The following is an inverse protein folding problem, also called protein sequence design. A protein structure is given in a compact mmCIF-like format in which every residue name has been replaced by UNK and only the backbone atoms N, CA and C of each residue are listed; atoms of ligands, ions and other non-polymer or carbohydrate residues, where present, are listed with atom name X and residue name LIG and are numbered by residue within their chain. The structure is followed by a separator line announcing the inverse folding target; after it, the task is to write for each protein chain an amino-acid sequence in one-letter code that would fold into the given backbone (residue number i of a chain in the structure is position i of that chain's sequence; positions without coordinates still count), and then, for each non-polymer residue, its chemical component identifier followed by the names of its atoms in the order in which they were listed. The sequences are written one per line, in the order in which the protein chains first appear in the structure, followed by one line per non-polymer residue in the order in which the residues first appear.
data_IF_579263478819
#
_entry.id   IF_579263478819
#
_cell.length_a   1.000
_cell.length_b   1.000
_cell.length_c   1.000
_cell.angle_alpha   90.00
_cell.angle_beta   90.00
_cell.angle_gamma   90.00
#
_symmetry.space_group_name_H-M   'P 1'
#
loop_
_entity.id
_entity.type
_entity.pdbx_description
1 polymer ?
#
# COMPACT_ATOMS: atom_id res chain seq x y z
N UNK A 1 4.64 1.04 43.58
CA UNK A 1 3.60 1.30 41.90
C UNK A 1 1.97 1.68 42.15
N UNK A 2 1.86 2.94 41.88
CA UNK A 2 0.21 3.12 41.40
C UNK A 2 -0.41 2.59 40.63
N UNK A 3 -1.28 1.71 41.07
CA UNK A 3 -2.59 1.69 39.99
C UNK A 3 -2.56 2.38 39.05
N UNK A 4 -2.55 2.33 37.73
CA UNK A 4 -2.92 3.62 36.67
C UNK A 4 -4.68 3.68 36.95
N UNK A 5 -5.67 3.05 37.39
CA UNK A 5 -6.85 2.73 37.25
C UNK A 5 -7.80 3.42 37.98
N UNK A 6 -7.32 3.43 39.23
CA UNK A 6 -7.63 4.27 40.12
C UNK A 6 -8.31 5.82 40.57
N UNK A 7 -8.46 6.57 39.15
CA UNK A 7 -9.14 7.37 38.39
C UNK A 7 -10.52 7.06 37.85
N UNK A 8 -11.78 6.43 38.28
CA UNK A 8 -13.23 6.15 37.68
C UNK A 8 -13.08 7.56 36.80
N UNK A 9 -12.89 8.41 36.66
CA UNK A 9 -13.26 9.59 35.62
C UNK A 9 -12.25 9.30 34.35
N UNK A 10 -11.05 9.09 34.08
CA UNK A 10 -10.28 9.45 33.34
C UNK A 10 -10.22 7.64 32.15
N UNK A 11 -11.17 6.48 33.27
CA UNK A 11 -11.52 5.25 32.94
C UNK A 11 -12.41 5.57 31.90
N UNK A 12 -13.52 5.84 32.81
CA UNK A 12 -14.78 6.36 31.67
C UNK A 12 -14.64 7.37 30.26
N UNK A 13 -13.63 8.44 30.61
CA UNK A 13 -13.51 8.99 29.60
C UNK A 13 -12.52 8.47 28.38
N UNK A 14 -11.43 7.73 28.77
CA UNK A 14 -10.76 6.55 27.79
C UNK A 14 -11.84 6.16 27.13
N UNK A 15 -12.61 5.16 27.72
CA UNK A 15 -13.73 3.69 27.25
C UNK A 15 -14.47 4.90 26.22
N UNK A 16 -15.08 6.10 26.60
CA UNK A 16 -16.31 7.10 26.05
C UNK A 16 -15.31 7.38 24.14
N UNK A 17 -14.16 8.05 24.95
CA UNK A 17 -13.17 8.24 23.94
C UNK A 17 -13.05 6.99 22.48
N UNK A 18 -12.58 5.83 23.13
CA UNK A 18 -12.57 4.33 22.43
C UNK A 18 -13.94 3.91 21.56
N UNK A 19 -14.86 4.31 22.80
CA UNK A 19 -16.37 3.79 21.98
C UNK A 19 -16.62 4.87 21.37
N UNK A 20 -16.43 6.24 21.16
CA UNK A 20 -17.10 7.11 20.36
C UNK A 20 -16.19 7.21 18.58
N UNK A 21 -14.87 6.74 18.80
CA UNK A 21 -13.41 6.71 18.20
C UNK A 21 -14.22 5.02 17.16
N UNK A 22 -14.52 3.96 17.91
CA UNK A 22 -15.28 3.25 17.23
C UNK A 22 -16.56 3.28 16.88
N UNK A 23 -17.35 3.78 17.13
CA UNK A 23 -18.20 4.15 15.91
C UNK A 23 -18.53 4.92 14.61
N UNK A 24 -17.44 6.16 15.00
CA UNK A 24 -16.75 6.73 13.80
C UNK A 24 -16.04 6.11 12.57
N UNK A 25 -15.33 5.02 13.65
CA UNK A 25 -14.23 4.43 12.39
C UNK A 25 -14.98 3.28 11.81
N UNK A 26 -15.68 3.00 12.23
CA UNK A 26 -16.45 1.65 11.76
C UNK A 26 -17.53 2.24 10.47
N UNK A 27 -17.72 3.14 9.89
CA UNK A 27 -18.36 3.76 8.69
C UNK A 27 -17.81 3.41 6.91
N UNK A 28 -16.25 3.22 7.42
CA UNK A 28 -15.53 3.13 6.20
C UNK A 28 -16.21 1.69 5.60
N UNK A 29 -16.22 1.81 4.12
CA UNK A 29 -16.35 0.33 3.84
C UNK A 29 -15.09 -0.24 3.77
N UNK A 30 -13.68 -0.58 3.84
CA UNK A 30 -12.70 -1.13 4.00
C UNK A 30 -12.30 -0.29 4.99
N UNK A 31 -11.35 -1.36 5.79
CA UNK A 31 -10.54 -0.97 7.02
C UNK A 31 -10.90 -1.96 8.10
N UNK A 32 -9.85 -2.13 9.12
CA UNK A 32 -10.19 -2.24 10.44
C UNK A 32 -9.76 -0.97 11.42
N UNK A 33 -9.96 -1.04 12.70
CA UNK A 33 -9.39 -0.19 13.56
C UNK A 33 -8.33 0.49 13.87
N UNK A 34 -7.35 -0.20 13.14
CA UNK A 34 -5.92 0.32 13.94
C UNK A 34 -5.61 1.25 12.05
N UNK A 35 -6.32 0.68 11.17
CA UNK A 35 -6.02 1.63 9.64
C UNK A 35 -6.61 2.54 9.69
N UNK A 36 -7.68 2.57 10.61
CA UNK A 36 -8.54 4.02 10.62
C UNK A 36 -7.78 5.39 11.54
N UNK A 37 -7.16 4.60 12.81
CA UNK A 37 -6.67 5.35 13.32
C UNK A 37 -5.16 5.88 12.66
N UNK A 38 -4.49 4.97 12.26
CA UNK A 38 -3.58 5.77 11.67
C UNK A 38 -3.50 6.23 9.75
N UNK A 39 -4.43 5.95 9.27
CA UNK A 39 -4.76 7.20 8.61
C UNK A 39 -5.41 8.65 9.00
N UNK A 40 -6.26 8.91 9.94
CA UNK A 40 -6.45 9.81 11.09
C UNK A 40 -5.35 10.62 11.74
N UNK A 41 -3.92 9.78 11.61
CA UNK A 41 -3.14 10.24 12.11
C UNK A 41 -2.31 10.93 11.39
N UNK A 42 -1.98 10.78 9.86
CA UNK A 42 -1.97 10.98 8.85
C UNK A 42 -2.15 12.31 8.08
N UNK A 43 -3.50 12.06 8.52
CA UNK A 43 -4.02 13.19 7.37
C UNK A 43 -3.75 14.69 7.73
N UNK A 44 -3.86 15.15 9.54
CA UNK A 44 -3.14 16.56 9.96
C UNK A 44 -1.90 16.95 9.17
N UNK A 45 -1.26 16.04 9.01
CA UNK A 45 0.73 16.49 8.00
C UNK A 45 0.30 16.34 6.90
N UNK A 46 -0.57 16.42 6.12
CA UNK A 46 -0.69 16.76 5.10
C UNK A 46 -2.54 17.97 4.52
N UNK A 47 -1.60 19.19 4.85
CA UNK A 47 -3.18 20.50 4.44
C UNK A 47 -4.02 20.28 3.70
N UNK A 48 -3.03 19.84 2.58
CA UNK A 48 -3.88 19.91 0.80
C UNK A 48 -5.28 19.05 0.99
N UNK A 49 -4.76 17.99 1.59
CA UNK A 49 -5.57 16.40 1.91
C UNK A 49 -6.55 17.29 2.73
N UNK A 50 -6.49 17.73 4.15
CA UNK A 50 -7.27 17.62 4.90
C UNK A 50 -8.59 19.30 4.55
N UNK A 51 -7.83 20.37 4.03
CA UNK A 51 -8.76 21.04 2.80
C UNK A 51 -9.23 20.23 1.74
N UNK A 52 -9.03 19.54 1.64
CA UNK A 52 -9.91 18.63 0.59
C UNK A 52 -11.11 18.29 1.31
N UNK A 53 -10.62 17.37 2.27
CA UNK A 53 -12.01 16.96 3.20
C UNK A 53 -13.10 17.87 3.56
N UNK A 54 -12.20 18.75 3.79
CA UNK A 54 -13.31 19.82 5.07
C UNK A 54 -14.18 20.95 3.43
N UNK A 55 -13.59 20.86 2.18
CA UNK A 55 -14.47 21.77 1.67
C UNK A 55 -15.58 20.88 0.93
N UNK A 56 -14.95 19.45 0.91
CA UNK A 56 -16.05 18.49 0.44
C UNK A 56 -17.43 18.32 1.25
N UNK A 57 -18.35 18.05 0.12
CA UNK A 57 -19.96 18.03 1.31
C UNK A 57 -19.45 16.82 2.17
N UNK A 58 -19.98 16.86 3.02
CA UNK A 58 -19.67 15.17 4.23
C UNK A 58 -20.94 14.54 3.30
N UNK A 59 -21.81 15.27 3.11
CA UNK A 59 -23.19 14.13 2.82
C UNK A 59 -23.02 13.75 1.80
N UNK A 60 -21.19 13.41 0.69
CA UNK A 60 -20.63 12.73 -0.18
C UNK A 60 -20.32 11.80 0.16
N UNK A 61 -19.51 11.55 1.02
CA UNK A 61 -18.96 10.82 1.89
C UNK A 61 -17.31 10.69 1.40
N UNK A 62 -16.69 11.81 0.71
CA UNK A 62 -15.33 11.80 -0.04
C UNK A 62 -14.41 11.50 1.06
N UNK A 63 -14.38 12.18 2.26
CA UNK A 63 -13.52 11.55 3.40
C UNK A 63 -13.66 9.94 3.81
N UNK A 64 -14.56 9.42 3.80
CA UNK A 64 -15.08 8.27 3.73
C UNK A 64 -14.59 7.18 2.92
N UNK A 65 -14.87 7.87 2.00
CA UNK A 65 -14.43 7.28 0.49
C UNK A 65 -12.55 7.10 0.41
N UNK A 66 -12.08 8.03 0.43
CA UNK A 66 -10.58 8.32 0.75
C UNK A 66 -9.88 7.82 1.69
N UNK A 67 -10.45 7.42 3.12
CA UNK A 67 -10.12 6.34 4.33
C UNK A 67 -10.03 4.85 3.77
N UNK A 68 -11.27 4.71 3.13
CA UNK A 68 -11.10 3.53 2.23
C UNK A 68 -10.00 3.22 1.48
N UNK A 69 -10.02 4.11 0.82
CA UNK A 69 -8.91 4.10 -0.37
C UNK A 69 -7.67 3.62 -0.03
N UNK A 70 -7.37 4.48 1.47
CA UNK A 70 -6.32 3.91 1.73
C UNK A 70 -5.75 2.74 2.95
N UNK A 71 -6.94 2.16 3.06
CA UNK A 71 -6.87 0.93 3.68
C UNK A 71 -6.75 -0.38 2.42
N UNK A 72 -7.49 0.11 1.00
CA UNK A 72 -7.56 -0.90 0.53
C UNK A 72 -6.06 -0.93 -0.25
N UNK A 73 -5.33 -0.40 -0.18
CA UNK A 73 -3.72 0.24 -0.35
C UNK A 73 -2.77 -0.91 0.33
N UNK A 74 -3.07 -0.05 1.74
CA UNK A 74 -2.23 -0.63 2.97
C UNK A 74 -2.52 -1.85 3.20
N UNK A 75 -3.48 -2.48 3.42
CA UNK A 75 -4.12 -4.16 3.94
C UNK A 75 -3.52 -4.84 2.92
N UNK A 76 -2.76 -6.06 3.45
CA UNK A 76 -2.83 -7.23 2.47
C UNK A 76 -3.85 -7.22 2.02
N UNK A 77 -4.85 -8.01 3.03
CA UNK A 77 -6.34 -8.49 2.55
C UNK A 77 -7.48 -7.28 3.35
N UNK A 78 -7.88 -6.39 2.68
CA UNK A 78 -9.12 -5.18 3.11
C UNK A 78 -10.28 -6.32 3.52
N UNK A 79 -11.02 -6.03 4.47
CA UNK A 79 -11.84 -6.50 5.23
C UNK A 79 -13.18 -5.39 4.50
N UNK A 80 -14.22 -6.03 3.71
CA UNK A 80 -15.22 -5.06 3.87
C UNK A 80 -16.08 -4.82 4.69
N UNK A 81 -16.54 -3.85 5.27
CA UNK A 81 -17.50 -3.19 6.12
C UNK A 81 -18.58 -2.36 5.50
N UNK A 82 -19.49 -3.55 5.51
CA UNK A 82 -20.63 -2.94 4.72
C UNK A 82 -20.91 -2.73 3.47
N UNK A 83 -22.59 -1.23 2.88
CA UNK A 83 -22.42 -0.98 1.63
C UNK A 83 -21.77 0.08 1.34
N UNK A 84 -20.58 0.90 2.09
CA UNK A 84 -20.22 1.90 2.08
C UNK A 84 -21.31 3.22 1.86
N UNK A 85 -20.94 4.32 1.58
CA UNK A 85 -21.13 5.73 1.16
C UNK A 85 -21.82 6.02 -0.43
N UNK A 86 -21.98 7.29 -0.61
CA UNK A 86 -22.63 7.39 -1.84
C UNK A 86 -21.01 7.65 -3.02
N UNK A 87 -20.36 8.26 -2.89
CA UNK A 87 -19.07 8.42 -3.48
C UNK A 87 -17.84 6.84 -2.92
N UNK A 88 -18.04 6.71 -2.00
CA UNK A 88 -16.90 5.11 -1.57
C UNK A 88 -17.25 3.95 -2.39
N UNK A 89 -18.13 3.64 -2.23
CA UNK A 89 -18.53 2.14 -3.34
C UNK A 89 -17.85 2.63 -4.58
N UNK A 90 -18.50 4.05 -5.80
CA UNK A 90 -17.83 4.03 -6.95
C UNK A 90 -16.60 4.41 -6.98
N UNK A 91 -15.96 5.01 -5.99
CA UNK A 91 -14.24 5.32 -5.97
C UNK A 91 -13.46 3.65 -6.01
N UNK A 92 -13.70 2.87 -4.98
CA UNK A 92 -13.15 1.77 -4.46
C UNK A 92 -13.02 0.70 -6.02
N UNK A 93 -14.87 0.51 -6.36
CA UNK A 93 -14.86 -0.70 -7.09
C UNK A 93 -14.15 0.11 -8.76
N UNK A 94 -13.78 1.34 -9.01
CA UNK A 94 -13.53 1.29 -9.80
C UNK A 94 -12.11 1.77 -9.31
N UNK A 95 -11.57 2.17 -8.75
CA UNK A 95 -9.64 1.75 -8.55
C UNK A 95 -9.61 0.48 -8.55
N UNK A 96 -10.44 -0.88 -8.05
CA UNK A 96 -9.78 -1.93 -8.26
C UNK A 96 -10.28 -2.47 -9.53
N UNK A 97 -11.06 -2.05 -10.55
CA UNK A 97 -10.95 -2.36 -11.92
C UNK A 97 -10.07 -1.69 -12.68
N UNK A 98 -9.17 -0.96 -12.20
CA UNK A 98 -8.15 -0.46 -12.97
C UNK A 98 -7.01 -0.89 -13.52
N UNK A 99 -6.67 -1.30 -14.31
CA UNK A 99 -5.68 -2.33 -15.09
C UNK A 99 -4.39 -1.85 -13.91
N UNK A 100 -4.09 -0.72 -13.71
CA UNK A 100 -2.76 -0.25 -12.25
C UNK A 100 -2.88 -0.54 -11.10
N UNK A 101 -4.18 -0.88 -10.58
CA UNK A 101 -4.32 -1.68 -9.37
C UNK A 101 -3.04 -2.13 -8.87
N UNK A 102 -3.33 -3.69 -9.24
CA UNK A 102 -2.66 -4.12 -8.78
C UNK A 102 -1.14 -3.90 -8.71
N UNK A 103 -0.24 -3.60 -9.79
CA UNK A 103 0.62 -2.74 -9.85
C UNK A 103 0.86 -1.18 -8.13
N UNK A 104 -0.06 -0.71 -8.37
CA UNK A 104 -0.61 0.58 -7.24
C UNK A 104 -0.20 -0.17 -5.96
N UNK A 105 -1.24 -0.93 -5.68
CA UNK A 105 -1.55 -2.06 -4.43
C UNK A 105 0.31 -2.37 -4.06
N UNK A 106 0.54 -3.47 -4.74
CA UNK A 106 2.40 -3.94 -4.73
C UNK A 106 2.59 -2.69 -4.04
N UNK A 107 3.13 -1.63 -4.58
CA UNK A 107 3.52 -0.40 -4.03
C UNK A 107 3.43 -0.02 -2.76
N UNK A 108 2.08 -0.20 -2.31
CA UNK A 108 1.68 0.63 -0.85
C UNK A 108 1.30 -0.80 -0.33
N UNK A 109 1.31 -1.62 -0.65
CA UNK A 109 1.20 -2.83 0.78
C UNK A 109 1.99 -2.71 2.12
N UNK A 110 1.70 -2.65 3.10
CA UNK A 110 2.07 -2.50 4.41
C UNK A 110 2.98 -1.27 4.10
N UNK A 111 3.21 -0.41 3.45
CA UNK A 111 4.07 0.59 3.50
C UNK A 111 3.05 2.20 3.69
N UNK A 112 2.87 2.69 5.37
CA UNK A 112 2.32 3.68 5.14
C UNK A 112 2.47 5.22 4.25
N UNK A 113 3.54 5.24 4.03
CA UNK A 113 3.43 6.75 3.11
C UNK A 113 4.06 6.67 1.74
N UNK A 114 4.30 5.62 1.52
CA UNK A 114 3.41 5.79 -0.30
C UNK A 114 2.16 5.43 -0.36
N UNK A 115 1.72 4.61 0.79
CA UNK A 115 0.05 4.54 0.49
C UNK A 115 -0.96 6.24 0.61
N UNK A 116 -0.44 6.82 1.89
CA UNK A 116 -0.95 7.87 1.89
C UNK A 116 -0.67 8.99 0.83
N UNK A 117 0.50 9.20 0.33
CA UNK A 117 0.61 9.46 -0.80
C UNK A 117 -0.24 9.66 -2.02
N UNK A 118 -0.28 8.20 -2.34
CA UNK A 118 -1.14 8.20 -3.45
C UNK A 118 -2.71 8.57 -2.96
N UNK A 119 -3.17 8.41 -1.76
CA UNK A 119 -4.55 9.05 -1.50
C UNK A 119 -4.75 10.27 -1.71
N UNK A 120 -3.84 11.45 -1.12
CA UNK A 120 -3.42 12.79 -1.01
C UNK A 120 -3.33 13.06 -2.82
N UNK A 121 -2.64 12.57 -3.60
CA UNK A 121 -2.95 12.64 -5.12
C UNK A 121 -4.05 12.16 -5.94
N UNK A 122 -4.83 11.03 -5.40
CA UNK A 122 -6.19 10.82 -5.66
C UNK A 122 -6.92 11.82 -5.30
N UNK A 123 -7.26 12.58 -4.28
CA UNK A 123 -7.69 13.17 -4.12
C UNK A 123 -7.87 14.38 -4.85
N UNK A 124 -6.68 15.20 -4.81
CA UNK A 124 -6.55 16.00 -5.36
C UNK A 124 -7.39 16.03 -7.27
N UNK A 125 -7.19 14.84 -7.56
CA UNK A 125 -7.22 14.59 -9.10
C UNK A 125 -8.86 14.02 -9.10
N UNK A 126 -9.66 13.94 -8.09
CA UNK A 126 -11.01 13.28 -7.70
C UNK A 126 -12.21 14.97 -7.19
N UNK A 127 -11.43 15.33 -6.78
CA UNK A 127 -11.94 16.49 -6.19
C UNK A 127 -13.38 16.96 -7.02
N UNK A 128 -12.84 17.44 -8.07
CA UNK A 128 -13.43 18.31 -9.51
C UNK A 128 -15.13 17.24 -10.07
N UNK A 129 -14.43 15.69 -9.91
CA UNK A 129 -15.71 14.96 -10.25
C UNK A 129 -16.45 14.40 -9.45
N UNK A 130 -16.06 14.78 -8.24
CA UNK A 130 -16.63 14.53 -7.35
C UNK A 130 -18.30 15.25 -6.65
N UNK A 131 -17.35 16.68 -7.15
CA UNK A 131 -19.30 17.91 -6.99
C UNK A 131 -20.24 17.78 -8.68
N UNK A 132 -20.66 16.31 -8.81
CA UNK A 132 -21.72 16.06 -9.95
C UNK A 132 -23.11 16.17 -9.34
N UNK A 133 -23.70 16.53 -10.43
CA UNK A 133 -25.00 16.70 -10.17
C UNK A 133 -25.93 15.38 -9.43
N UNK A 134 -25.42 14.45 -10.62
CA UNK A 134 -25.77 12.80 -9.61
C UNK A 134 -25.55 12.33 -8.76
N UNK A 135 -24.36 12.82 -8.31
CA UNK A 135 -23.97 12.81 -6.89
C UNK A 135 -24.66 13.71 -5.59
N UNK A 136 -25.20 14.72 -5.78
CA UNK A 136 -26.02 15.68 -5.12
C UNK A 136 -27.13 14.93 -5.22
N UNK A 137 -28.16 14.54 -6.20
CA UNK A 137 -28.80 13.81 -5.96
C UNK A 137 -28.96 12.30 -5.13
N UNK A 138 -27.65 11.81 -5.03
CA UNK A 138 -27.85 10.12 -4.64
C UNK A 138 -27.12 10.48 -3.24
N UNK A 139 -26.76 11.36 -2.67
CA UNK A 139 -26.51 12.39 -1.44
C UNK A 139 -27.87 12.48 -0.34
N UNK A 140 -28.84 12.97 -1.38
CA UNK A 140 -30.24 13.74 -0.95
C UNK A 140 -30.51 12.17 -0.48
N UNK A 141 -30.63 10.95 -1.27
CA UNK A 141 -31.31 10.05 -1.01
C UNK A 141 -30.73 9.49 -0.03
N UNK A 142 -29.79 9.27 0.20
CA UNK A 142 -29.19 8.97 0.91
C UNK A 142 -29.28 9.42 2.58
N UNK A 143 -29.34 10.99 2.47
CA UNK A 143 -29.85 11.40 3.53
C UNK A 143 -31.48 10.72 4.05
N UNK A 144 -32.33 10.93 3.29
CA UNK A 144 -33.64 10.54 3.40
C UNK A 144 -33.16 8.82 4.40
N UNK A 145 -32.62 7.90 3.22
CA UNK A 145 -32.45 6.82 3.96
C UNK A 145 -31.91 6.72 5.10
N UNK A 146 -31.10 7.52 5.65
CA UNK A 146 -30.53 7.94 7.10
C UNK A 146 -31.22 8.19 8.07
N UNK A 147 -32.05 9.21 8.30
CA UNK A 147 -33.30 9.60 8.85
C UNK A 147 -34.39 8.46 8.72
N UNK A 148 -34.59 7.80 7.77
CA UNK A 148 -35.80 6.70 7.66
C UNK A 148 -35.18 5.73 8.26
N UNK A 149 -34.41 4.96 8.60
CA UNK A 149 -33.69 3.87 9.64
C UNK A 149 -33.11 4.56 10.74
N UNK A 150 -33.44 5.99 11.08
CA UNK A 150 -32.74 6.48 12.95
C UNK A 150 -34.77 6.00 12.93
N UNK A 151 -35.57 6.53 12.40
CA UNK A 151 -37.32 6.56 13.03
C UNK A 151 -37.28 5.41 13.10
N UNK A 152 -37.03 4.61 11.91
CA UNK A 152 -37.59 2.93 12.27
C UNK A 152 -36.59 1.86 13.48
N UNK A 153 -35.18 2.57 13.59
CA UNK A 153 -34.81 2.39 15.53
C UNK A 153 -35.62 2.54 16.49
N UNK A 154 -35.77 4.34 16.50
CA UNK A 154 -36.74 4.65 17.31
C UNK A 154 -38.27 3.66 17.87
N UNK A 155 -38.70 3.69 16.50
CA UNK A 155 -40.22 2.90 16.47
C UNK A 155 -40.22 1.21 16.93
N UNK A 156 -38.92 0.71 16.73
CA UNK A 156 -38.69 -0.32 16.62
C UNK A 156 -37.94 -0.85 18.46
N UNK A 157 -37.38 0.55 19.07
CA UNK A 157 -37.83 0.55 20.66
C UNK A 157 -39.14 1.17 21.09
N UNK A 158 -39.39 1.46 20.85
CA UNK A 158 -41.22 1.76 21.38
C UNK A 158 -42.00 0.70 21.48
N UNK A 159 -41.73 -0.27 20.15
CA UNK A 159 -42.57 -1.62 19.96
C UNK A 159 -42.33 -2.57 21.34
N UNK A 160 -40.95 -2.32 21.14
CA UNK A 160 -40.24 -3.35 22.67
C UNK A 160 -41.30 -2.72 23.89
N UNK A 161 -40.86 -1.86 24.17
CA UNK A 161 -41.90 -1.18 25.36
C UNK A 161 -43.27 -1.46 25.54
N UNK A 162 -44.08 -1.40 24.45
CA UNK A 162 -45.35 -1.04 24.17
C UNK A 162 -46.41 -2.40 24.42
N UNK A 163 -47.02 -2.16 25.60
CA UNK A 163 -47.35 -3.84 26.37
C UNK A 163 -49.79 -3.31 25.69
N UNK A 164 -49.65 -2.84 25.19
CA UNK A 164 -51.39 -2.92 24.63
C UNK A 164 -50.77 -3.32 23.27
N UNK A 165 -51.62 -4.36 22.87
CA UNK A 165 -51.75 -5.48 21.77
C UNK A 165 -52.14 -4.19 20.83
N UNK A 166 -53.16 -3.57 20.44
CA UNK A 166 -54.10 -3.10 19.50
C UNK A 166 -52.91 -1.74 19.00
N UNK A 167 -51.91 -0.65 20.06
CA UNK A 167 -51.24 0.29 19.77
C UNK A 167 -49.85 -0.41 19.03
N UNK A 168 -49.35 -1.64 19.91
CA UNK A 168 -48.30 -2.57 19.09
C UNK A 168 -48.88 -3.03 17.88
N UNK A 169 -49.30 -3.36 17.26
CA UNK A 169 -49.95 -3.75 16.05
C UNK A 169 -49.96 -2.46 14.68
N UNK A 170 -50.24 -1.26 15.03
CA UNK A 170 -50.15 -0.17 14.74
C UNK A 170 -48.69 0.38 14.86
N UNK A 171 -47.96 0.13 15.76
CA UNK A 171 -46.38 0.78 15.43
C UNK A 171 -46.03 -0.46 14.51
N UNK A 172 -45.85 -1.49 14.37
CA UNK A 172 -46.12 -2.70 13.83
C UNK A 172 -46.16 -2.55 12.18
N UNK A 173 -47.03 -1.73 11.82
CA UNK A 173 -47.64 -1.08 10.66
C UNK A 173 -46.78 -0.12 10.23
N UNK A 174 -46.80 0.66 10.53
CA UNK A 174 -45.62 2.24 10.56
C UNK A 174 -43.83 1.42 10.52
N UNK A 175 -43.77 0.88 10.95
CA UNK A 175 -42.01 0.34 10.99
C UNK A 175 -42.27 -0.57 9.37
N UNK A 176 -43.19 -1.62 9.68
CA UNK A 176 -43.30 -1.95 7.55
C UNK A 176 -43.01 -1.13 6.61
N UNK A 177 -44.21 0.04 6.57
CA UNK A 177 -44.43 0.65 6.04
C UNK A 177 -42.82 1.71 5.88
N UNK A 178 -42.17 2.06 6.39
CA UNK A 178 -41.18 2.96 6.56
C UNK A 178 -40.09 1.74 5.83
N UNK A 179 -40.11 0.22 6.37
CA UNK A 179 -38.74 -0.54 5.53
C UNK A 179 -39.14 -0.99 4.28
N UNK A 180 -40.21 -0.96 4.05
CA UNK A 180 -40.68 -0.81 2.37
C UNK A 180 -40.43 0.46 1.80
N UNK A 181 -40.27 1.71 2.41
CA UNK A 181 -39.67 3.06 2.20
C UNK A 181 -38.26 3.09 1.40
N UNK A 182 -37.55 2.29 2.83
CA UNK A 182 -36.07 2.33 2.64
C UNK A 182 -35.61 1.48 1.77
N UNK A 183 -36.56 -0.29 1.84
CA UNK A 183 -36.41 -0.67 0.65
C UNK A 183 -36.07 0.32 -1.00
N UNK A 184 -37.00 0.42 -1.48
CA UNK A 184 -37.39 1.34 -2.33
C UNK A 184 -36.33 2.17 -3.01
N UNK A 185 -36.00 3.34 -1.95
CA UNK A 185 -34.80 4.36 -1.85
C UNK A 185 -33.55 3.40 -2.34
N UNK A 186 -33.15 2.06 -1.46
CA UNK A 186 -31.93 1.87 -1.69
C UNK A 186 -32.09 1.34 -2.68
N UNK A 187 -32.85 1.12 -3.19
CA UNK A 187 -32.77 0.43 -5.20
C UNK A 187 -32.39 1.65 -5.79
N UNK A 188 -33.38 2.99 -5.93
CA UNK A 188 -33.12 4.05 -6.39
C UNK A 188 -31.24 4.24 -6.25
N UNK A 189 -31.07 4.17 -5.00
CA UNK A 189 -29.59 5.24 -4.35
C UNK A 189 -28.42 3.77 -5.54
N UNK A 190 -28.63 2.79 -5.70
CA UNK A 190 -28.07 1.40 -6.41
C UNK A 190 -28.03 2.05 -7.88
N UNK A 191 -29.26 2.26 -8.71
CA UNK A 191 -29.43 2.83 -9.98
C UNK A 191 -28.30 4.28 -10.11
N UNK A 192 -28.61 5.31 -9.20
CA UNK A 192 -27.74 5.64 -9.29
C UNK A 192 -26.30 6.22 -9.00
N UNK A 193 -25.81 5.05 -8.39
CA UNK A 193 -24.27 4.89 -7.76
C UNK A 193 -23.75 3.84 -9.25
N UNK A 194 -24.39 3.58 -10.29
CA UNK A 194 -24.15 2.87 -11.23
C UNK A 194 -24.24 3.95 -12.16
N UNK A 195 -24.43 4.61 -12.63
CA UNK A 195 -24.64 6.38 -13.14
C UNK A 195 -24.03 6.95 -12.64
N UNK A 196 -22.98 7.57 -10.94
CA UNK A 196 -22.03 8.08 -10.44
C UNK A 196 -20.76 6.89 -11.12
N UNK A 197 -21.07 5.87 -11.29
CA UNK A 197 -19.60 5.36 -11.68
C UNK A 197 -19.13 4.95 -13.37
N UNK A 198 -20.10 5.53 -13.80
CA UNK A 198 -20.06 5.61 -15.28
C UNK A 198 -19.67 6.98 -15.51
N UNK A 199 -19.89 7.86 -14.63
CA UNK A 199 -19.48 9.48 -15.02
C UNK A 199 -18.44 9.56 -15.05
N UNK A 200 -17.59 9.63 -13.30
CA UNK A 200 -16.33 9.58 -13.32
C UNK A 200 -15.49 8.21 -13.09
N UNK A 201 -15.72 7.23 -14.03
CA UNK A 201 -14.73 6.09 -14.81
C UNK A 201 -13.43 6.69 -15.12
N UNK A 202 -13.68 7.79 -15.85
CA UNK A 202 -12.25 8.38 -16.38
C UNK A 202 -11.36 9.42 -15.76
N UNK A 203 -11.80 10.16 -14.78
CA UNK A 203 -11.46 10.77 -13.52
C UNK A 203 -11.37 9.63 -12.55
N UNK A 204 -11.39 8.59 -12.76
CA UNK A 204 -10.77 7.27 -11.47
C UNK A 204 -9.78 7.04 -12.37
N UNK A 205 -9.87 6.68 -13.46
CA UNK A 205 -8.04 6.18 -13.84
C UNK A 205 -7.42 7.07 -14.28
N UNK A 206 -7.22 8.29 -14.46
CA UNK A 206 -6.60 9.13 -14.53
C UNK A 206 -5.94 9.97 -12.96
N UNK A 207 -7.11 9.43 -11.82
CA UNK A 207 -6.41 9.63 -10.30
C UNK A 207 -5.64 8.58 -9.97
N UNK A 208 -5.83 7.52 -10.46
CA UNK A 208 -5.09 5.73 -10.53
C UNK A 208 -4.02 6.16 -10.76
N UNK A 209 -3.59 6.92 -12.03
CA UNK A 209 -2.77 7.05 -12.91
C UNK A 209 -1.26 8.10 -12.41
N UNK A 210 -2.04 9.22 -11.34
CA UNK A 210 -1.33 10.12 -10.62
C UNK A 210 -1.22 9.16 -9.07
N UNK A 211 -1.58 8.77 -8.51
CA UNK A 211 -1.60 7.95 -7.46
C UNK A 211 -0.79 7.01 -7.53
N UNK A 212 -0.38 6.03 -8.16
CA UNK A 212 0.56 5.56 -9.15
C UNK A 212 1.94 6.20 -9.07
N UNK A 213 1.94 7.48 -9.86
CA UNK A 213 3.27 7.82 -9.76
C UNK A 213 3.96 8.89 -8.34
N UNK A 214 2.79 8.89 -7.67
CA UNK A 214 3.21 10.01 -6.70
C UNK A 214 3.29 8.26 -5.66
N UNK A 215 3.23 7.25 -5.45
CA UNK A 215 3.17 6.14 -4.88
C UNK A 215 4.95 5.57 -4.72
N UNK A 216 5.35 5.85 -6.55
CA UNK A 216 6.23 5.14 -7.25
C UNK A 216 7.09 6.12 -6.66
N UNK A 217 7.06 7.55 -6.87
CA UNK A 217 8.29 8.61 -6.41
C UNK A 217 8.49 8.59 -4.85
N UNK A 218 7.52 8.45 -3.92
CA UNK A 218 7.86 8.31 -2.40
C UNK A 218 8.41 7.00 -2.19
N UNK A 219 7.73 5.86 -2.80
CA UNK A 219 8.71 4.60 -2.23
C UNK A 219 10.23 4.57 -3.29
N UNK A 220 10.31 5.25 -4.01
CA UNK A 220 12.27 5.35 -4.82
C UNK A 220 12.75 6.85 -3.44
N UNK A 221 12.20 7.24 -3.13
CA UNK A 221 12.77 8.69 -2.21
C UNK A 221 12.80 8.26 -0.67
N UNK A 222 11.91 6.84 -0.28
CA UNK A 222 12.60 6.12 1.16
C UNK A 222 13.42 5.07 0.95
N UNK A 223 13.44 4.88 -0.29
CA UNK A 223 14.52 3.43 -1.10
C UNK A 223 15.81 4.55 -0.81
N UNK A 224 16.08 5.77 -1.69
CA UNK A 224 17.05 6.43 -1.71
C UNK A 224 17.29 7.42 -0.53
N UNK A 225 16.92 7.39 0.42
CA UNK A 225 17.51 8.17 1.66
C UNK A 225 16.99 8.00 2.83
N UNK A 226 16.14 6.78 2.92
CA UNK A 226 15.26 6.27 4.07
C UNK A 226 16.09 5.10 4.77
N UNK A 227 15.77 4.53 5.53
CA UNK A 227 16.09 3.16 6.42
C UNK A 227 15.88 1.98 5.64
N UNK A 228 15.81 1.85 4.40
CA UNK A 228 15.66 0.50 3.47
C UNK A 228 14.62 -0.34 4.03
N UNK A 229 14.13 -0.30 4.81
CA UNK A 229 12.19 -0.85 4.98
C UNK A 229 11.48 0.04 5.68
N UNK A 230 10.53 0.50 4.31
CA UNK A 230 9.37 1.45 4.64
C UNK A 230 8.77 1.12 5.34
N UNK A 231 8.49 -0.25 6.36
CA UNK A 231 7.87 -1.27 7.24
C UNK A 231 8.22 -0.10 8.86
N UNK A 232 8.85 0.21 9.14
CA UNK A 232 9.22 0.68 10.30
C UNK A 232 10.27 2.09 11.09
N UNK A 233 10.21 2.40 10.08
CA UNK A 233 11.14 3.43 9.82
C UNK A 233 10.20 4.96 10.89
N UNK A 234 11.19 6.17 11.62
CA UNK A 234 11.03 6.82 12.46
C UNK A 234 9.69 7.82 11.35
N UNK A 235 8.56 7.86 11.30
CA UNK A 235 7.52 8.02 10.21
C UNK A 235 8.04 10.38 10.37
N UNK A 236 8.59 10.66 11.65
CA UNK A 236 8.53 11.69 11.63
C UNK A 236 10.04 12.71 10.61
N UNK A 237 10.72 11.60 10.91
CA UNK A 237 12.22 11.91 10.21
C UNK A 237 11.88 11.81 8.30
N UNK A 238 11.23 10.47 8.14
CA UNK A 238 10.68 9.84 6.81
C UNK A 238 9.62 11.41 6.42
N UNK A 239 9.01 11.71 6.77
CA UNK A 239 8.10 12.89 6.63
C UNK A 239 8.18 14.35 5.82
N UNK A 240 9.47 14.44 7.01
CA UNK A 240 10.08 15.77 6.87
C UNK A 240 11.48 16.12 5.68
N UNK A 241 11.92 14.63 5.92
CA UNK A 241 12.50 13.91 3.99
C UNK A 241 11.80 14.52 3.06
N UNK A 242 10.80 13.35 3.05
CA UNK A 242 9.82 13.89 1.64
C UNK A 242 9.64 15.29 1.26
N UNK A 243 9.16 16.17 2.34
CA UNK A 243 8.84 17.83 2.37
C UNK A 243 9.84 18.56 1.37
N UNK A 244 11.46 18.27 1.85
CA UNK A 244 12.27 18.30 1.46
C UNK A 244 12.70 18.33 0.19
N UNK A 245 12.48 16.92 -0.80
CA UNK A 245 12.31 16.50 -1.83
C UNK A 245 11.29 17.11 -2.46
N UNK A 246 10.33 16.81 -2.02
CA UNK A 246 9.50 17.80 -2.73
C UNK A 246 9.56 18.86 -3.42
N UNK A 247 9.91 20.12 -2.30
CA UNK A 247 10.35 21.13 -2.62
C UNK A 247 11.57 21.70 -3.32
N UNK A 248 11.83 20.46 -4.08
CA UNK A 248 13.53 20.53 -4.58
C UNK A 248 13.42 19.64 -6.28
N UNK A 249 13.02 19.92 -7.33
CA UNK A 249 13.33 19.27 -8.26
C UNK A 249 14.57 18.79 -8.71
N UNK A 250 15.71 18.91 -8.47
CA UNK A 250 16.77 18.27 -8.33
C UNK A 250 16.85 16.83 -7.68
N UNK A 251 16.49 17.46 -6.22
CA UNK A 251 16.69 16.00 -5.41
C UNK A 251 15.68 15.16 -5.46
N UNK A 252 14.19 15.39 -6.39
CA UNK A 252 13.48 14.60 -7.21
C UNK A 252 13.56 13.75 -7.70
N UNK A 253 14.59 14.38 -8.85
CA UNK A 253 15.71 13.67 -10.16
C UNK A 253 16.36 12.39 -9.38
N UNK A 254 17.03 12.98 -8.34
CA UNK A 254 18.44 12.16 -7.56
C UNK A 254 17.83 11.05 -7.05
N UNK A 255 16.57 11.29 -6.69
CA UNK A 255 15.96 10.21 -5.49
C UNK A 255 15.40 9.45 -6.81
N UNK A 256 14.74 9.03 -7.40
CA UNK A 256 14.42 8.37 -8.25
C UNK A 256 15.14 7.60 -9.19
N UNK A 257 16.46 8.17 -9.47
CA UNK A 257 17.39 7.36 -9.58
C UNK A 257 18.27 7.03 -8.81
N UNK A 258 18.62 7.25 -7.63
CA UNK A 258 19.40 6.31 -6.69
C UNK A 258 18.41 4.81 -5.92
N UNK A 259 17.02 5.47 -6.22
CA UNK A 259 16.28 4.47 -5.83
C UNK A 259 16.62 3.32 -6.71
N UNK A 260 16.30 3.38 -7.94
CA UNK A 260 17.07 2.43 -8.79
C UNK A 260 18.21 2.02 -8.68
N UNK A 261 19.23 2.71 -8.35
CA UNK A 261 20.71 1.81 -8.87
C UNK A 261 20.71 1.28 -7.57
N UNK A 262 20.27 1.58 -6.10
CA UNK A 262 20.23 0.33 -5.19
C UNK A 262 19.86 -0.42 -5.02
N UNK A 263 18.30 -0.56 -6.05
CA UNK A 263 17.72 -1.79 -6.25
C UNK A 263 18.76 -2.71 -7.03
N UNK A 264 19.43 -2.34 -7.99
CA UNK A 264 19.88 -3.32 -8.94
C UNK A 264 21.17 -3.17 -8.16
N UNK A 265 21.98 -2.38 -7.64
CA UNK A 265 23.11 -3.14 -6.29
C UNK A 265 22.74 -4.57 -5.35
N UNK A 266 21.13 -4.10 -4.75
CA UNK A 266 20.77 -5.20 -3.90
C UNK A 266 20.73 -6.25 -4.69
N UNK A 267 19.99 -6.10 -6.09
CA UNK A 267 19.36 -7.36 -6.83
C UNK A 267 21.25 -7.94 -6.83
N UNK A 268 22.14 -7.51 -7.60
CA UNK A 268 23.57 -7.77 -7.90
C UNK A 268 24.15 -8.44 -6.61
N UNK A 269 23.91 -7.82 -5.58
CA UNK A 269 24.29 -8.69 -4.46
C UNK A 269 24.09 -9.77 -4.04
N UNK A 270 22.95 -9.87 -4.27
CA UNK A 270 22.01 -11.59 -3.82
C UNK A 270 22.20 -12.43 -4.37
N UNK A 271 22.47 -11.96 -6.21
CA UNK A 271 23.01 -12.71 -6.93
C UNK A 271 24.27 -13.39 -7.75
N UNK A 272 24.99 -12.50 -6.58
CA UNK A 272 26.38 -12.68 -6.49
C UNK A 272 27.22 -13.86 -5.80
N UNK A 273 27.72 -14.64 -6.49
CA UNK A 273 28.22 -15.79 -5.73
C UNK A 273 29.63 -15.87 -6.41
N UNK A 274 30.56 -16.61 -5.68
CA UNK A 274 31.76 -17.08 -6.10
C UNK A 274 31.99 -18.12 -6.36
N UNK A 275 32.41 -19.12 -7.48
CA UNK A 275 33.25 -20.62 -7.24
C UNK A 275 33.98 -20.41 -6.02
N UNK A 276 33.79 -21.53 -4.98
CA UNK A 276 34.73 -21.38 -4.16
C UNK A 276 34.12 -22.22 -3.06
N UNK A 277 34.69 -22.93 -1.19
CA UNK A 277 34.90 -24.27 -0.64
C UNK A 277 32.99 -24.33 -0.47
N UNK A 278 32.36 -23.13 -0.78
CA UNK A 278 31.12 -23.11 -0.36
C UNK A 278 30.34 -24.45 -0.19
N UNK A 279 28.68 -24.09 -0.15
CA UNK A 279 27.67 -25.01 -0.58
C UNK A 279 28.10 -25.79 -1.88
N UNK A 280 27.74 -27.16 -2.04
CA UNK A 280 27.73 -27.38 -3.19
C UNK A 280 26.27 -27.51 -3.52
N UNK A 281 25.73 -27.21 -4.81
CA UNK A 281 24.07 -26.62 -4.85
C UNK A 281 23.49 -27.18 -6.07
N UNK A 282 25.22 -27.99 -7.55
CA UNK A 282 24.59 -28.75 -8.18
C UNK A 282 25.80 -29.42 -9.55
N UNK A 283 25.41 -30.34 -9.89
CA UNK A 283 26.11 -31.38 -10.48
C UNK A 283 26.45 -31.17 -11.85
N UNK A 284 27.78 -30.45 -12.62
CA UNK A 284 27.93 -30.31 -13.78
C UNK A 284 29.02 -31.42 -14.08
N UNK A 285 29.46 -31.24 -15.59
CA UNK A 285 30.13 -32.07 -16.12
C UNK A 285 31.83 -31.49 -16.49
N UNK A 286 32.89 -31.55 -15.79
CA UNK A 286 34.07 -31.21 -16.07
C UNK A 286 35.33 -31.99 -16.17
N UNK A 287 36.54 -31.15 -15.84
CA UNK A 287 38.07 -31.52 -15.13
C UNK A 287 38.51 -31.44 -14.22
N UNK A 288 37.41 -30.95 -13.31
CA UNK A 288 37.97 -30.38 -11.84
C UNK A 288 38.27 -31.89 -11.25
N UNK A 289 39.17 -32.55 -10.79
CA UNK A 289 39.25 -33.61 -9.71
C UNK A 289 38.74 -33.18 -8.39
N UNK A 290 38.81 -31.75 -8.33
CA UNK A 290 38.94 -31.37 -6.67
C UNK A 290 37.58 -31.29 -6.01
N UNK A 291 36.85 -31.23 -7.29
CA UNK A 291 35.72 -30.91 -7.05
C UNK A 291 34.70 -32.63 -7.50
N UNK A 292 35.63 -33.59 -7.78
CA UNK A 292 34.93 -34.32 -8.57
C UNK A 292 34.06 -35.30 -7.68
N UNK A 293 32.78 -35.96 -7.85
CA UNK A 293 31.76 -36.71 -7.36
C UNK A 293 32.36 -37.90 -6.46
N UNK A 294 32.54 -38.78 -5.59
CA UNK A 294 32.89 -39.78 -4.75
C UNK A 294 32.81 -40.59 -5.67
N UNK A 295 31.87 -40.95 -6.60
CA UNK A 295 31.14 -41.96 -7.51
C UNK A 295 32.33 -42.03 -8.52
N UNK A 296 32.77 -41.06 -9.22
CA UNK A 296 33.75 -40.91 -10.72
C UNK A 296 34.82 -41.43 -9.88
N UNK A 297 35.15 -41.03 -8.54
CA UNK A 297 36.66 -41.04 -8.47
C UNK A 297 37.06 -42.55 -7.58
N UNK A 298 35.88 -43.26 -7.68
CA UNK A 298 35.66 -45.19 -7.49
C UNK A 298 36.02 -45.75 -8.71
N UNK A 299 35.99 -44.69 -9.58
CA UNK A 299 36.77 -45.77 -11.08
C UNK A 299 38.03 -45.56 -11.27
N UNK A 300 38.68 -45.19 -10.02
CA UNK A 300 40.10 -45.03 -10.15
C UNK A 300 40.60 -46.62 -9.13
N UNK A 301 39.63 -46.74 -8.09
CA UNK A 301 39.79 -48.33 -7.34
C UNK A 301 40.14 -49.74 -7.84
N UNK A 302 39.34 -49.36 -9.02
CA UNK A 302 39.76 -50.68 -10.15
C UNK A 302 40.53 -50.39 -11.37
N UNK A 303 41.43 -51.64 -11.59
CA UNK A 303 42.21 -51.51 -12.90
C UNK A 303 41.29 -51.54 -14.34
N UNK A 304 40.23 -52.35 -14.41
CA UNK A 304 39.72 -52.31 -15.17
C UNK A 304 38.37 -50.88 -15.66
N UNK A 305 38.26 -50.40 -15.01
CA UNK A 305 37.66 -48.70 -14.85
C UNK A 305 38.26 -47.77 -14.82
N UNK A 306 40.01 -47.82 -14.48
CA UNK A 306 40.89 -46.52 -14.41
C UNK A 306 40.77 -45.97 -15.84
N UNK A 307 40.43 -46.88 -16.83
CA UNK A 307 40.50 -46.09 -18.40
C UNK A 307 39.79 -45.46 -18.78
N UNK A 308 38.44 -45.74 -17.55
CA UNK A 308 36.95 -45.26 -17.90
C UNK A 308 36.89 -43.66 -17.46
N UNK A 309 37.58 -43.85 -16.39
CA UNK A 309 37.98 -42.65 -15.22
C UNK A 309 38.71 -41.14 -16.25
N UNK A 310 40.21 -41.69 -16.87
CA UNK A 310 40.68 -41.06 -17.82
C UNK A 310 39.97 -40.63 -19.05
N UNK A 311 39.68 -41.67 -19.77
CA UNK A 311 38.48 -40.55 -20.56
C UNK A 311 37.46 -39.82 -20.17
N UNK A 312 37.25 -40.35 -19.20
CA UNK A 312 36.12 -38.91 -18.82
C UNK A 312 36.70 -37.68 -18.46
N UNK A 313 37.71 -37.65 -18.08
CA UNK A 313 38.61 -37.11 -17.17
C UNK A 313 38.92 -36.14 -18.88
N UNK A 314 40.32 -36.72 -19.75
CA UNK A 314 40.23 -35.87 -21.05
C UNK A 314 39.09 -35.26 -21.74
N UNK A 315 37.98 -36.35 -22.04
CA UNK A 315 36.47 -35.44 -22.81
C UNK A 315 35.83 -34.46 -21.94
N UNK A 316 36.48 -33.54 -20.78
CA UNK A 316 35.82 -33.44 -19.75
C UNK A 316 34.19 -33.42 -19.57
N UNK A 317 33.98 -34.51 -19.21
CA UNK A 317 33.03 -35.84 -18.81
C UNK A 317 33.11 -36.47 -17.48
N UNK A 318 33.84 -35.38 -16.60
CA UNK A 318 33.83 -36.31 -15.09
C UNK A 318 32.56 -35.32 -14.25
N UNK A 319 31.22 -36.07 -13.29
CA UNK A 319 30.58 -35.13 -12.86
C UNK A 319 30.93 -34.59 -11.45
N UNK A 320 30.83 -33.58 -11.37
CA UNK A 320 31.40 -32.62 -10.43
C UNK A 320 30.93 -31.46 -9.95
N UNK A 321 30.95 -31.17 -8.48
CA UNK A 321 30.31 -30.50 -8.17
C UNK A 321 30.38 -28.92 -8.58
N UNK A 322 29.26 -28.35 -8.24
CA UNK A 322 29.55 -26.82 -8.65
C UNK A 322 29.52 -26.10 -7.08
N UNK A 323 29.60 -25.46 -6.17
CA UNK A 323 29.91 -25.15 -5.20
C UNK A 323 29.49 -23.49 -5.57
N UNK A 324 29.02 -23.20 -4.49
CA UNK A 324 28.19 -21.44 -4.16
C UNK A 324 28.56 -21.05 -2.76
N UNK A 325 29.38 -20.01 -2.56
CA UNK A 325 29.42 -18.92 -1.56
C UNK A 325 29.33 -17.56 -2.26
N UNK A 326 28.57 -16.96 -0.76
CA UNK A 326 28.11 -15.43 -1.11
C UNK A 326 29.81 -15.12 -1.21
N UNK A 327 29.50 -14.24 -1.92
CA UNK A 327 31.11 -13.10 -2.62
C UNK A 327 31.62 -12.22 -1.49
N UNK A 328 32.11 -11.98 -0.73
CA UNK A 328 32.23 -11.41 0.38
C UNK A 328 33.65 -11.11 -0.88
N UNK A 329 33.47 -10.13 -1.28
CA UNK A 329 34.70 -9.47 -1.90
C UNK A 329 35.07 -8.00 -1.55
N UNK A 330 35.50 -8.01 -0.20
CA UNK A 330 36.03 -6.66 -0.02
C UNK A 330 36.32 -5.65 -1.27
N UNK A 331 35.15 -4.82 -1.25
CA UNK A 331 35.17 -3.64 -2.41
C UNK A 331 36.58 -2.64 -2.04
N UNK A 332 37.55 -2.09 -2.68
CA UNK A 332 38.59 -1.83 -2.81
C UNK A 332 38.20 -0.13 -3.09
N UNK A 333 39.05 0.75 -2.73
CA UNK A 333 38.62 2.24 -2.77
C UNK A 333 38.14 2.62 -3.69
N UNK A 334 37.10 3.23 -4.19
CA UNK A 334 36.34 4.00 -5.19
C UNK A 334 36.29 5.38 -5.05
N UNK A 335 36.94 5.28 -6.53
CA UNK A 335 37.47 7.02 -6.50
C UNK A 335 36.68 7.67 -7.67
N UNK A 336 35.63 8.83 -7.27
CA UNK A 336 34.65 9.55 -8.03
C UNK A 336 35.20 10.90 -8.52
N UNK A 337 35.00 10.64 -9.84
CA UNK A 337 35.26 11.94 -10.66
C UNK A 337 34.33 12.45 -11.34
N UNK A 338 33.58 13.74 -11.17
CA UNK A 338 32.41 14.07 -11.42
C UNK A 338 32.91 15.01 -12.27
N UNK A 339 32.93 15.61 -13.61
CA UNK A 339 32.57 17.14 -14.03
C UNK A 339 31.03 17.94 -14.07
N UNK A 340 31.39 18.52 -13.38
CA UNK A 340 30.28 19.43 -13.07
C UNK A 340 30.41 21.09 -13.66
N UNK A 341 30.77 20.33 -15.45
CA UNK A 341 31.36 22.02 -16.16
C UNK A 341 29.39 22.24 -16.87
N UNK A 342 29.83 23.78 -17.26
CA UNK A 342 28.03 23.93 -17.86
C UNK A 342 27.72 22.77 -18.80
N UNK A 343 28.43 22.56 -19.79
CA UNK A 343 28.06 21.49 -20.52
C UNK A 343 27.05 19.89 -19.89
N UNK A 344 27.68 19.44 -18.73
CA UNK A 344 26.72 18.38 -17.76
C UNK A 344 25.98 18.69 -17.33
N UNK A 345 25.37 20.41 -17.11
CA UNK A 345 24.19 20.44 -15.92
C UNK A 345 23.26 19.79 -16.48
N UNK A 346 22.69 18.95 -17.52
CA UNK A 346 21.37 18.88 -17.35
C UNK A 346 21.61 17.04 -16.98
N UNK A 347 22.54 16.53 -16.99
CA UNK A 347 22.92 15.14 -16.25
C UNK A 347 23.82 15.10 -14.98
N UNK A 348 23.58 16.61 -14.60
CA UNK A 348 24.43 16.63 -13.22
C UNK A 348 23.51 15.45 -11.96
N UNK A 349 22.63 15.49 -12.49
CA UNK A 349 21.53 14.71 -11.24
C UNK A 349 21.65 13.40 -11.47
N UNK A 350 22.28 13.06 -12.56
CA UNK A 350 22.48 11.45 -13.03
C UNK A 350 23.69 11.01 -12.15
N UNK A 351 24.67 12.17 -12.41
CA UNK A 351 26.21 11.90 -11.91
C UNK A 351 26.00 11.93 -10.45
N UNK A 352 25.33 12.62 -9.70
CA UNK A 352 25.00 12.55 -8.27
C UNK A 352 24.43 11.72 -7.75
N UNK A 353 23.68 11.28 -8.22
CA UNK A 353 22.97 10.11 -7.68
C UNK A 353 23.42 8.71 -8.02
N UNK A 354 24.48 8.46 -8.90
CA UNK A 354 25.78 7.02 -9.36
C UNK A 354 26.66 7.71 -8.39
N UNK A 355 27.25 8.72 -8.32
CA UNK A 355 28.20 9.09 -7.12
C UNK A 355 27.60 8.73 -5.87
N UNK A 356 26.27 8.51 -5.40
CA UNK A 356 25.71 8.31 -3.70
C UNK A 356 25.21 6.91 -3.79
N UNK A 357 25.11 6.40 -4.78
CA UNK A 357 25.18 4.81 -5.16
C UNK A 357 25.97 4.18 -5.24
N UNK A 358 27.38 4.30 -5.41
CA UNK A 358 28.62 4.23 -5.35
C UNK A 358 29.13 3.90 -3.62
N UNK A 359 28.62 5.64 -3.07
CA UNK A 359 29.12 5.07 -1.63
C UNK A 359 28.47 3.25 -0.97
N UNK A 360 27.05 3.63 -1.35
CA UNK A 360 26.48 2.47 -0.63
C UNK A 360 27.57 1.19 -1.26
N UNK A 361 28.48 1.10 -1.82
CA UNK A 361 29.26 -0.02 -2.01
C UNK A 361 30.52 -0.31 -1.66
N UNK A 362 30.85 0.67 -1.49
CA UNK A 362 32.39 0.91 -0.59
C UNK A 362 32.39 0.93 0.83
#
# INVERSE_FOLDING_TARGET
MRDPFKDSGRADDWFNNLWTANVEMNTAMYGNTGTNMLYKSLVPKSPELSDIIDRADKRFGLGDALRSLFALLYLKEPDKNGDGGVLEQPITDGVIKDEKYPLLKALCEDKKLPAFSAVCSFAESIESAADNAEVKKAAEIAGIIRELKAQSKKLAERIKGETKPNKRLLLINRLFKKQKQIKDLNEKLREQRIKISAEIADGISAATDKAFNAASQTAAVLRAFGDGDATGGNTETDGALLDKVRENDTLKKISVMLGKYREIIADKRKNSFSYGLGEKYDITYGNDISNCLSSELSLLALPETEILFFKRYYERHLQQYRKREPSVKGDGDIIVLADESSSTWEIAPWVKAFALALMDIA
#
